data_IF_474566118407
#
_entry.id   IF_474566118407
#
_cell.length_a   1.000
_cell.length_b   1.000
_cell.length_c   1.000
_cell.angle_alpha   90.00
_cell.angle_beta   90.00
_cell.angle_gamma   90.00
#
_symmetry.space_group_name_H-M   'P 1'
#
loop_
_entity.id
_entity.type
_entity.pdbx_description
1 polymer ?
#
# COMPACT_ATOMS: atom_id res chain seq x y z
N UNK A 1 -5.25 -2.08 13.97
CA UNK A 1 -3.07 -3.17 13.90
C UNK A 1 -3.40 -4.25 13.13
N UNK A 2 -4.56 -4.69 13.23
CA UNK A 2 -4.81 -6.25 12.48
C UNK A 2 -4.68 -6.38 10.63
N UNK A 3 -5.51 -5.01 10.33
CA UNK A 3 -4.97 -4.94 8.93
C UNK A 3 -3.54 -4.73 8.68
N UNK A 4 -3.23 -3.34 9.35
CA UNK A 4 -1.92 -3.58 9.07
C UNK A 4 -0.61 -4.48 8.74
N UNK A 5 -0.76 -5.70 9.67
CA UNK A 5 -0.04 -6.29 10.01
C UNK A 5 0.02 -7.44 9.00
N UNK A 6 -1.74 -7.72 8.57
CA UNK A 6 -1.84 -8.44 7.41
C UNK A 6 -1.30 -8.19 5.99
N UNK A 7 -1.19 -6.59 5.83
CA UNK A 7 -0.97 -6.49 4.34
C UNK A 7 0.43 -6.13 4.59
N UNK A 8 0.89 -6.05 5.77
CA UNK A 8 2.61 -6.25 6.10
C UNK A 8 3.31 -7.74 5.83
N UNK A 9 2.36 -8.71 5.98
CA UNK A 9 2.74 -10.70 5.79
C UNK A 9 2.72 -10.65 4.38
N UNK A 10 1.56 -10.31 3.96
CA UNK A 10 1.36 -10.02 2.40
C UNK A 10 2.62 -9.59 1.48
N UNK A 11 3.11 -8.83 1.99
CA UNK A 11 4.20 -8.03 1.51
C UNK A 11 5.65 -8.66 1.53
N UNK A 12 5.83 -9.42 2.72
CA UNK A 12 6.94 -10.19 3.28
C UNK A 12 7.11 -11.21 2.24
N UNK A 13 5.73 -12.03 2.55
CA UNK A 13 5.43 -13.02 1.65
C UNK A 13 5.76 -12.49 -0.17
N UNK A 14 5.64 -11.38 -0.49
CA UNK A 14 5.52 -10.73 -2.03
C UNK A 14 7.81 -10.88 -2.44
N UNK A 15 7.93 -10.03 -1.03
CA UNK A 15 9.42 -10.11 -0.89
C UNK A 15 10.21 -11.47 -1.04
N UNK A 16 9.95 -12.72 -0.22
CA UNK A 16 10.46 -13.65 -0.08
C UNK A 16 10.12 -14.16 -1.17
N UNK A 17 8.79 -14.65 -2.44
CA UNK A 17 8.85 -15.07 -3.47
C UNK A 17 9.31 -14.31 -4.36
N UNK A 18 9.88 -13.04 -4.05
CA UNK A 18 10.84 -12.62 -5.17
C UNK A 18 12.03 -13.12 -5.44
N UNK A 19 12.61 -12.93 -3.96
CA UNK A 19 13.85 -13.93 -3.79
C UNK A 19 13.95 -15.19 -3.95
N UNK A 20 12.95 -15.90 -3.67
CA UNK A 20 13.01 -17.47 -4.41
C UNK A 20 13.13 -17.38 -5.85
N UNK A 21 12.46 -16.55 -6.56
CA UNK A 21 12.29 -16.50 -7.90
C UNK A 21 14.03 -15.95 -8.88
N UNK A 22 14.35 -15.33 -7.89
CA UNK A 22 15.95 -14.75 -7.81
C UNK A 22 17.20 -15.35 -7.73
N UNK A 23 16.48 -17.14 -7.31
CA UNK A 23 17.71 -17.95 -7.50
C UNK A 23 17.11 -18.99 -8.20
N UNK A 24 17.85 -19.63 -9.10
CA UNK A 24 18.15 -20.38 -9.95
C UNK A 24 18.25 -21.81 -9.64
N UNK A 25 16.80 -21.93 -10.29
CA UNK A 25 15.89 -23.11 -9.20
C UNK A 25 15.09 -24.00 -10.72
N UNK A 26 14.72 -25.44 -10.94
CA UNK A 26 13.30 -25.61 -12.22
C UNK A 26 12.43 -25.03 -12.37
N UNK A 27 12.21 -23.84 -11.17
CA UNK A 27 10.58 -23.49 -11.42
C UNK A 27 10.86 -22.47 -12.62
N UNK A 28 9.52 -22.49 -12.91
CA UNK A 28 8.85 -21.13 -13.91
C UNK A 28 9.59 -19.49 -13.20
N UNK A 29 10.76 -18.55 -13.36
CA UNK A 29 10.79 -17.64 -12.53
C UNK A 29 9.49 -16.14 -12.67
N UNK A 30 9.49 -16.57 -14.13
CA UNK A 30 8.47 -15.28 -14.29
C UNK A 30 7.45 -15.10 -13.89
N UNK A 31 6.45 -16.50 -13.48
CA UNK A 31 5.17 -16.77 -12.84
C UNK A 31 5.41 -16.34 -11.43
N UNK A 32 6.39 -16.71 -10.73
CA UNK A 32 6.65 -16.37 -9.43
C UNK A 32 7.17 -15.03 -9.22
N UNK A 33 7.28 -14.55 -10.13
CA UNK A 33 7.90 -13.18 -10.54
C UNK A 33 7.22 -12.02 -10.05
N UNK A 34 6.11 -12.46 -10.59
CA UNK A 34 4.73 -12.02 -11.42
C UNK A 34 3.27 -11.68 -10.00
N UNK A 35 3.48 -12.80 -9.45
CA UNK A 35 2.86 -13.18 -8.12
C UNK A 35 3.66 -12.64 -7.09
N UNK A 36 4.43 -11.89 -7.12
CA UNK A 36 5.38 -11.32 -6.03
C UNK A 36 5.38 -9.99 -6.26
N UNK A 37 5.54 -9.68 -7.46
CA UNK A 37 5.21 -8.68 -7.67
C UNK A 37 3.75 -7.90 -7.50
N UNK A 38 2.66 -8.88 -7.68
CA UNK A 38 1.09 -8.36 -6.91
C UNK A 38 0.84 -8.28 -5.87
N UNK A 39 1.82 -9.23 -5.44
CA UNK A 39 1.47 -9.05 -3.78
C UNK A 39 2.19 -7.86 -2.87
N UNK A 40 3.20 -7.70 -3.49
CA UNK A 40 4.09 -6.59 -2.85
C UNK A 40 3.07 -5.29 -3.70
N UNK A 41 2.63 -5.54 -4.78
CA UNK A 41 1.61 -3.89 -4.80
C UNK A 41 0.46 -3.99 -4.10
N UNK A 42 -0.27 -5.05 -3.59
CA UNK A 42 -1.00 -4.93 -2.69
C UNK A 42 -0.70 -4.77 -1.22
N UNK A 43 0.29 -5.17 -0.70
CA UNK A 43 1.10 -5.19 0.58
C UNK A 43 1.09 -3.18 0.53
N UNK A 44 1.93 -2.90 -0.61
CA UNK A 44 2.05 -1.37 -0.35
C UNK A 44 1.29 -0.50 -0.67
N UNK A 45 0.38 -0.26 -1.43
CA UNK A 45 -1.09 0.13 -0.72
C UNK A 45 -2.10 -0.53 0.16
N UNK A 46 -2.10 -0.96 0.72
CA UNK A 46 -2.55 -1.39 2.14
C UNK A 46 -1.62 -0.41 2.75
N UNK A 47 -0.75 -1.10 3.52
CA UNK A 47 0.82 -0.80 4.72
C UNK A 47 0.81 1.05 3.94
N UNK A 48 1.09 1.65 3.55
CA UNK A 48 0.62 2.82 3.35
C UNK A 48 -0.58 3.83 3.80
N UNK A 49 -1.58 4.01 3.74
CA UNK A 49 -2.69 4.51 4.21
C UNK A 49 -2.90 4.46 5.39
N UNK A 50 -3.17 2.74 5.86
CA UNK A 50 -3.01 2.35 7.17
C UNK A 50 -2.21 3.05 8.12
N UNK A 51 -1.29 2.62 8.34
CA UNK A 51 0.03 3.63 9.07
C UNK A 51 -0.03 4.81 9.28
N UNK A 52 -0.02 5.70 8.41
CA UNK A 52 -0.44 6.98 8.42
C UNK A 52 -1.65 7.50 9.53
N UNK A 53 -3.10 6.78 9.28
CA UNK A 53 -4.16 7.12 9.91
C UNK A 53 -3.69 6.47 11.35
N UNK A 54 -3.40 5.35 11.08
CA UNK A 54 -3.11 4.78 12.39
C UNK A 54 -2.17 5.58 13.33
N UNK A 55 -1.41 5.77 13.08
CA UNK A 55 -0.24 6.85 13.71
C UNK A 55 -0.85 7.91 13.96
N UNK A 56 -1.51 8.98 12.98
CA UNK A 56 -2.36 10.13 13.41
C UNK A 56 -3.48 9.74 14.90
N UNK A 57 -4.26 8.52 14.73
CA UNK A 57 -5.27 8.00 15.66
C UNK A 57 -4.37 7.96 17.01
N UNK A 58 -3.25 8.34 17.31
CA UNK A 58 -2.45 7.89 18.49
C UNK A 58 -2.76 9.39 19.33
N UNK A 59 -3.02 10.10 18.72
CA UNK A 59 -3.37 11.60 19.14
C UNK A 59 -3.83 12.14 19.76
N UNK A 60 -4.63 12.90 20.82
CA UNK A 60 -6.15 13.17 21.73
C UNK A 60 -6.13 14.85 20.50
N UNK A 61 -6.86 14.77 19.97
CA UNK A 61 -7.32 16.22 19.44
C UNK A 61 -8.44 17.09 20.31
N UNK A 62 -8.60 18.57 20.08
CA UNK A 62 -7.18 18.84 19.98
C UNK A 62 -6.21 19.59 20.73
N UNK A 63 -6.32 18.83 22.19
CA UNK A 63 -5.06 19.19 22.84
C UNK A 63 -3.31 19.01 22.43
N UNK A 64 -3.85 18.35 21.34
CA UNK A 64 -1.73 17.45 21.31
C UNK A 64 -2.24 17.54 19.29
N UNK A 65 -2.65 19.02 19.10
CA UNK A 65 -2.11 19.30 17.48
C UNK A 65 -1.25 19.59 17.18
N UNK A 66 0.12 20.29 17.65
CA UNK A 66 1.26 20.95 17.50
C UNK A 66 2.45 19.27 17.89
N UNK A 67 1.94 18.36 18.46
CA UNK A 67 2.68 17.18 18.20
C UNK A 67 2.32 15.85 17.40
N UNK A 68 0.91 15.96 16.67
CA UNK A 68 0.76 15.62 15.70
C UNK A 68 1.22 16.37 14.25
N UNK A 69 1.16 17.37 14.44
CA UNK A 69 2.23 18.18 13.27
C UNK A 69 3.67 17.70 13.33
N UNK A 70 4.25 17.96 14.42
CA UNK A 70 5.59 17.34 14.59
C UNK A 70 6.11 15.57 14.11
N UNK A 71 4.99 14.68 14.62
CA UNK A 71 4.94 13.57 14.35
C UNK A 71 5.27 13.53 12.41
N UNK A 72 4.12 13.84 12.11
CA UNK A 72 3.77 13.65 10.46
C UNK A 72 5.32 14.61 9.72
N UNK A 73 5.63 15.67 10.42
CA UNK A 73 7.06 16.44 10.11
C UNK A 73 8.40 15.18 9.47
N UNK A 74 8.41 14.60 10.94
CA UNK A 74 9.40 13.91 11.44
C UNK A 74 9.03 12.39 10.24
N UNK A 75 8.08 11.92 10.25
CA UNK A 75 7.54 10.75 9.35
C UNK A 75 7.61 11.16 7.79
N UNK A 76 7.23 11.71 7.19
CA UNK A 76 7.89 12.64 5.79
C UNK A 76 9.10 12.28 5.48
N UNK A 77 10.07 12.96 7.10
CA UNK A 77 11.38 13.24 6.82
C UNK A 77 12.32 11.45 6.63
N UNK A 78 11.67 10.85 7.28
CA UNK A 78 11.91 9.73 8.00
C UNK A 78 11.81 8.59 6.40
N UNK A 79 11.10 9.04 5.83
CA UNK A 79 10.38 8.06 4.55
C UNK A 79 11.56 8.77 3.52
N UNK A 80 11.84 10.23 3.20
CA UNK A 80 12.29 10.42 2.14
C UNK A 80 13.86 10.19 2.64
N UNK A 81 14.28 10.46 3.74
CA UNK A 81 15.84 10.09 3.80
C UNK A 81 15.08 8.17 4.00
N UNK A 82 15.23 7.58 4.19
CA UNK A 82 14.64 6.07 3.56
C UNK A 82 15.17 5.64 2.43
N UNK A 83 14.00 6.65 1.52
CA UNK A 83 14.21 6.32 -0.34
C UNK A 83 15.72 7.15 -0.62
N UNK A 84 16.22 7.55 0.09
CA UNK A 84 17.57 8.15 -0.57
C UNK A 84 18.17 7.42 -0.43
N UNK A 85 18.30 6.77 1.22
CA UNK A 85 19.89 5.83 1.71
C UNK A 85 19.25 4.25 0.86
N UNK A 86 18.05 3.54 0.31
CA UNK A 86 17.69 2.67 -0.37
C UNK A 86 18.07 2.74 -1.77
N UNK A 87 18.06 4.38 -2.46
CA UNK A 87 18.96 4.22 -3.87
C UNK A 87 20.39 4.20 -3.73
N UNK A 88 20.88 4.25 -2.73
CA UNK A 88 22.25 4.39 -2.24
C UNK A 88 22.66 2.85 -2.16
N UNK A 89 21.90 2.54 -1.23
CA UNK A 89 22.41 1.08 -0.52
C UNK A 89 22.31 -0.07 -1.22
N UNK A 90 21.13 -0.27 -2.14
CA UNK A 90 20.80 -1.49 -3.12
C UNK A 90 21.71 -1.02 -4.66
N UNK A 91 22.06 -0.46 -5.41
CA UNK A 91 23.23 -0.95 -6.14
C UNK A 91 24.78 -1.42 -5.63
N UNK A 92 25.22 -0.72 -4.13
CA UNK A 92 26.24 -0.93 -3.85
C UNK A 92 26.38 -2.74 -3.26
N UNK A 93 25.02 -3.26 -2.40
CA UNK A 93 24.63 -4.10 -2.10
C UNK A 93 24.80 -5.22 -3.15
N UNK A 94 24.34 -4.87 -4.72
CA UNK A 94 24.58 -5.76 -5.07
C UNK A 94 25.75 -5.77 -5.67
N UNK A 95 26.72 -5.16 -5.81
CA UNK A 95 27.76 -5.27 -6.82
C UNK A 95 28.80 -5.75 -5.58
N UNK A 96 28.81 -5.24 -4.71
CA UNK A 96 29.81 -5.85 -3.58
C UNK A 96 29.51 -7.40 -2.89
N UNK A 97 29.16 -8.03 -3.47
CA UNK A 97 28.49 -9.47 -3.00
C UNK A 97 28.45 -10.24 -4.34
N UNK A 98 29.04 -11.07 -4.81
CA UNK A 98 28.71 -12.10 -5.91
C UNK A 98 28.36 -13.45 -4.81
N UNK A 99 27.25 -13.67 -5.93
CA UNK A 99 26.43 -15.20 -5.62
C UNK A 99 26.04 -16.05 -6.88
N UNK A 100 25.88 -17.13 -6.78
CA UNK A 100 26.16 -18.56 -8.08
C UNK A 100 26.35 -17.91 -8.56
N UNK A 101 27.57 -17.63 -8.83
CA UNK A 101 28.98 -17.37 -9.90
C UNK A 101 28.52 -16.25 -11.05
N UNK A 102 27.78 -15.46 -10.80
CA UNK A 102 27.36 -14.52 -11.08
C UNK A 102 28.34 -13.02 -10.62
N UNK A 103 28.60 -11.97 -11.51
CA UNK A 103 29.05 -10.70 -10.77
C UNK A 103 28.05 -9.63 -9.98
N UNK A 104 26.75 -10.58 -9.94
CA UNK A 104 25.54 -9.60 -9.29
C UNK A 104 24.70 -10.64 -8.81
N UNK A 105 24.39 -10.14 -7.17
CA UNK A 105 23.35 -11.20 -6.36
C UNK A 105 22.11 -10.29 -6.59
N UNK A 106 20.80 -10.88 -7.42
CA UNK A 106 19.55 -10.31 -7.29
C UNK A 106 18.86 -10.63 -6.38
N UNK A 107 19.67 -11.65 -6.05
CA UNK A 107 18.42 -11.94 -4.61
C UNK A 107 18.09 -11.22 -3.34
N UNK A 108 19.70 -10.50 -3.06
CA UNK A 108 19.79 -9.62 -1.67
C UNK A 108 19.11 -8.36 -2.56
N UNK A 109 19.00 -7.93 -3.61
CA UNK A 109 17.63 -6.95 -3.99
C UNK A 109 16.64 -6.87 -3.35
N UNK A 110 16.17 -8.08 -3.10
CA UNK A 110 14.74 -8.49 -2.26
C UNK A 110 14.21 -8.76 -0.85
N UNK A 111 15.96 -9.70 -0.75
CA UNK A 111 16.25 -9.87 0.81
C UNK A 111 16.48 -8.80 1.44
N UNK A 112 16.87 -8.22 1.36
CA UNK A 112 16.91 -7.31 2.64
C UNK A 112 15.87 -6.13 2.81
N UNK A 113 14.39 -6.37 1.74
CA UNK A 113 13.28 -5.28 2.46
C UNK A 113 12.91 -6.53 3.10
N UNK A 114 12.99 -7.51 2.68
CA UNK A 114 12.02 -8.71 3.02
C UNK A 114 12.64 -8.97 5.12
N UNK A 115 14.06 -8.63 5.45
CA UNK A 115 14.16 -8.36 6.34
C UNK A 115 14.35 -7.17 7.01
N UNK A 116 13.89 -6.16 6.49
CA UNK A 116 13.55 -5.04 7.07
C UNK A 116 12.03 -5.21 7.32
N UNK A 117 11.48 -5.98 6.40
CA UNK A 117 10.01 -5.91 6.86
C UNK A 117 9.75 -6.84 7.67
N UNK A 118 10.23 -8.38 8.11
CA UNK A 118 10.35 -8.87 9.27
C UNK A 118 10.55 -8.49 10.42
N UNK A 119 11.80 -7.39 10.24
CA UNK A 119 12.12 -6.73 11.70
C UNK A 119 10.48 -5.62 12.16
N UNK A 120 10.22 -4.96 10.80
CA UNK A 120 9.35 -3.98 10.97
C UNK A 120 7.83 -4.53 11.43
N UNK A 121 7.37 -6.16 11.02
CA UNK A 121 6.49 -6.66 12.05
C UNK A 121 6.41 -7.15 13.29
N UNK A 122 7.85 -7.74 13.60
CA UNK A 122 8.39 -8.03 15.04
C UNK A 122 8.07 -6.80 15.79
N UNK A 123 8.68 -5.43 15.38
CA UNK A 123 8.13 -4.16 16.35
C UNK A 123 6.58 -4.23 16.40
N UNK A 124 6.08 -4.04 14.84
CA UNK A 124 4.69 -3.92 15.61
C UNK A 124 4.27 -4.58 16.93
N UNK A 125 4.34 -6.34 16.34
CA UNK A 125 3.82 -7.31 17.43
C UNK A 125 4.36 -6.45 18.57
N UNK A 126 5.66 -6.37 19.05
CA UNK A 126 6.18 -6.47 20.39
C UNK A 126 5.33 -4.75 20.94
N UNK A 127 5.27 -3.90 20.24
CA UNK A 127 4.50 -2.57 20.84
C UNK A 127 3.27 -2.40 20.65
N UNK A 128 2.32 -3.48 20.49
CA UNK A 128 1.11 -3.80 20.62
C UNK A 128 0.47 -3.16 21.40
N UNK A 129 1.22 -3.24 22.75
CA UNK A 129 0.19 -2.97 24.25
C UNK A 129 0.70 -1.32 24.57
N UNK A 130 1.10 -1.19 23.86
CA UNK A 130 1.78 0.44 23.73
C UNK A 130 0.81 1.59 22.75
N UNK A 131 0.11 0.49 22.15
CA UNK A 131 -0.90 1.48 21.24
C UNK A 131 -2.45 1.26 21.56
N UNK A 132 -2.95 2.82 21.42
CA UNK A 132 -4.05 3.23 21.43
C UNK A 132 -5.43 2.25 20.66
N UNK A 133 -5.60 1.24 21.05
CA UNK A 133 -6.18 0.23 19.81
C UNK A 133 -8.02 0.76 20.18
N UNK A 134 -8.77 1.86 18.60
CA UNK A 134 -9.89 1.84 18.75
C UNK A 134 -10.74 0.56 18.36
N UNK A 135 -11.91 0.49 19.19
CA UNK A 135 -12.38 -1.03 18.94
C UNK A 135 -12.95 -0.72 17.54
N UNK A 136 -13.10 -2.07 16.84
CA UNK A 136 -13.49 -2.22 14.97
C UNK A 136 -14.22 -1.13 15.17
N UNK A 137 -15.03 -0.60 14.51
CA UNK A 137 -16.18 -0.13 13.70
C UNK A 137 -16.67 -1.26 12.58
N UNK A 138 -17.62 -1.40 12.29
CA UNK A 138 -18.45 -2.29 11.27
C UNK A 138 -17.41 -2.06 10.08
N UNK A 139 -17.53 -3.45 9.30
CA UNK A 139 -16.96 -3.48 7.72
C UNK A 139 -17.08 -2.38 7.02
N UNK A 140 -16.90 -1.30 6.93
CA UNK A 140 -17.65 -0.28 6.08
C UNK A 140 -17.07 -0.55 4.77
N UNK A 141 -15.76 -0.95 4.65
CA UNK A 141 -16.21 -1.22 3.17
C UNK A 141 -16.81 -2.10 2.05
N UNK A 142 -17.24 -3.29 3.25
CA UNK A 142 -18.72 -4.03 2.84
C UNK A 142 -19.55 -3.05 2.93
N UNK A 143 -20.41 -2.47 3.53
CA UNK A 143 -20.97 -1.52 3.40
C UNK A 143 -20.76 -0.66 1.85
N UNK A 144 -19.56 -0.14 1.69
CA UNK A 144 -19.79 0.67 0.66
C UNK A 144 -19.90 -0.59 -0.85
N UNK A 145 -19.73 -1.41 -1.08
CA UNK A 145 -19.73 -2.53 -2.09
C UNK A 145 -20.83 -2.40 -2.01
N UNK A 146 -21.61 -2.99 -1.07
CA UNK A 146 -23.27 -3.59 -0.52
C UNK A 146 -24.09 -2.47 -1.44
N UNK A 147 -23.54 -0.82 -0.77
CA UNK A 147 -24.32 0.28 -1.01
C UNK A 147 -24.05 0.68 -2.37
N UNK A 148 -23.07 0.73 -2.90
CA UNK A 148 -22.41 0.59 -4.70
C UNK A 148 -23.22 -0.90 -5.36
N UNK A 149 -23.54 -1.46 -5.36
CA UNK A 149 -24.20 -2.79 -5.93
C UNK A 149 -25.37 -2.32 -5.96
N UNK A 150 -26.04 -2.19 -5.14
CA UNK A 150 -27.28 -1.79 -4.89
C UNK A 150 -27.71 -0.68 -5.59
N UNK A 151 -27.07 0.52 -5.54
CA UNK A 151 -27.43 1.91 -6.43
C UNK A 151 -27.23 1.90 -7.36
N UNK A 152 -26.11 0.70 -8.16
CA UNK A 152 -25.97 0.32 -9.19
C UNK A 152 -27.01 -0.73 -10.12
N UNK A 153 -27.30 -1.32 -9.38
CA UNK A 153 -28.49 -2.58 -9.89
C UNK A 153 -30.00 -1.88 -9.84
N UNK A 154 -30.51 -0.49 -8.90
CA UNK A 154 -31.14 0.22 -9.33
C UNK A 154 -31.36 1.52 -10.00
N UNK A 155 -30.11 1.80 -10.16
CA UNK A 155 -30.33 2.49 -11.80
C UNK A 155 -30.38 1.59 -12.97
N UNK A 156 -29.83 0.69 -12.93
CA UNK A 156 -30.20 -0.02 -14.75
C UNK A 156 -31.83 -0.73 -14.77
N UNK A 157 -32.17 -0.49 -13.28
CA UNK A 157 -33.18 -0.86 -13.46
C UNK A 157 -34.43 0.46 -13.18
N UNK A 158 -34.59 1.52 -12.63
CA UNK A 158 -35.33 2.71 -12.82
C UNK A 158 -34.23 4.10 -13.38
N UNK A 159 -33.70 3.95 -14.62
CA UNK A 159 -33.32 4.74 -14.97
C UNK A 159 -33.69 6.38 -15.28
N UNK A 160 -32.77 7.32 -14.96
CA UNK A 160 -33.26 8.68 -15.19
C UNK A 160 -33.90 9.38 -14.39
N UNK A 161 -34.11 8.89 -13.00
CA UNK A 161 -34.94 9.83 -11.90
C UNK A 161 -34.28 10.75 -10.66
N UNK A 162 -32.42 10.31 -10.74
CA UNK A 162 -31.59 11.27 -10.02
C UNK A 162 -30.38 11.76 -10.81
N UNK A 163 -29.69 12.64 -10.31
CA UNK A 163 -28.62 13.46 -10.79
C UNK A 163 -27.51 12.78 -10.77
N UNK A 164 -27.16 11.93 -9.18
CA UNK A 164 -26.00 11.17 -8.85
C UNK A 164 -26.60 9.69 -8.97
N UNK A 165 -26.05 8.71 -9.70
CA UNK A 165 -25.91 7.27 -9.47
C UNK A 165 -26.03 6.98 -8.17
N UNK A 166 -25.43 7.42 -7.39
CA UNK A 166 -25.64 7.21 -5.89
C UNK A 166 -26.66 7.19 -5.35
N UNK A 167 -27.30 8.37 -5.66
CA UNK A 167 -28.84 8.62 -4.90
C UNK A 167 -29.90 7.33 -4.84
N UNK A 168 -29.60 6.62 -5.69
CA UNK A 168 -30.27 5.49 -5.50
C UNK A 168 -30.59 4.51 -4.37
N UNK A 169 -29.65 4.82 -3.77
CA UNK A 169 -29.15 4.38 -2.03
C UNK A 169 -29.99 5.16 -1.33
N UNK A 170 -30.28 6.10 -1.58
CA UNK A 170 -30.99 6.87 -0.38
C UNK A 170 -32.21 6.28 0.16
N UNK A 171 -32.00 5.97 1.48
CA UNK A 171 -33.37 5.14 1.79
C UNK A 171 -33.21 3.90 2.60
N UNK A 172 -32.02 3.52 2.32
CA UNK A 172 -31.50 1.94 2.73
C UNK A 172 -30.12 2.39 3.68
N UNK A 173 -29.19 3.32 3.18
CA UNK A 173 -28.24 3.49 3.53
C UNK A 173 -27.97 4.45 4.37
N UNK A 174 -27.23 5.21 5.37
CA UNK A 174 -27.23 6.28 6.00
C UNK A 174 -26.88 7.86 4.63
N UNK A 175 -27.21 8.53 4.98
CA UNK A 175 -27.15 9.72 4.27
C UNK A 175 -25.38 10.16 4.05
N UNK A 176 -24.63 9.80 5.09
CA UNK A 176 -23.56 10.50 5.21
C UNK A 176 -22.54 9.64 4.58
N UNK A 177 -23.07 7.93 4.49
CA UNK A 177 -22.15 7.13 3.99
C UNK A 177 -22.03 7.36 2.40
N UNK A 178 -23.56 7.91 2.03
CA UNK A 178 -23.71 8.30 0.31
C UNK A 178 -22.75 9.19 0.08
N UNK A 179 -23.01 10.47 0.65
CA UNK A 179 -21.93 11.63 0.55
C UNK A 179 -20.64 11.29 0.73
N UNK A 180 -19.99 10.67 1.44
CA UNK A 180 -18.67 10.06 1.63
C UNK A 180 -18.25 9.33 0.09
N UNK A 181 -19.16 8.64 -0.02
CA UNK A 181 -18.90 7.86 -1.24
C UNK A 181 -19.22 8.72 -2.79
N UNK A 182 -20.08 9.71 -2.91
CA UNK A 182 -19.96 10.79 -3.88
C UNK A 182 -18.53 11.08 -3.85
N UNK A 183 -18.34 12.26 -2.86
CA UNK A 183 -16.74 12.54 -2.65
C UNK A 183 -15.54 11.58 -3.16
N UNK A 184 -15.65 10.39 -2.70
CA UNK A 184 -14.83 9.55 -2.98
C UNK A 184 -14.88 9.12 -4.00
N UNK A 185 -16.12 9.15 -5.13
CA UNK A 185 -16.07 8.82 -6.32
C UNK A 185 -15.10 9.76 -7.45
N UNK A 186 -15.72 10.80 -6.78
CA UNK A 186 -15.12 11.89 -7.20
C UNK A 186 -13.60 12.24 -7.47
N UNK A 187 -12.99 12.12 -5.97
CA UNK A 187 -11.61 11.98 -6.24
C UNK A 187 -11.00 10.56 -6.35
N UNK A 188 -11.73 9.31 -7.00
CA UNK A 188 -11.14 8.71 -7.55
C UNK A 188 -10.65 8.84 -9.48
N UNK A 189 -11.79 9.29 -9.85
CA UNK A 189 -11.91 10.02 -10.95
C UNK A 189 -10.44 10.91 -11.22
N UNK A 190 -10.44 12.05 -10.41
CA UNK A 190 -9.52 12.62 -10.30
C UNK A 190 -7.80 11.93 -10.35
N UNK A 191 -7.84 10.90 -8.95
CA UNK A 191 -6.56 10.12 -9.44
C UNK A 191 -6.43 9.35 -10.39
N UNK A 192 -7.13 8.90 -11.71
CA UNK A 192 -6.96 8.08 -12.37
C UNK A 192 -6.22 7.88 -13.42
N UNK A 193 -5.70 9.45 -13.67
CA UNK A 193 -4.31 10.04 -14.65
C UNK A 193 -2.93 9.67 -13.79
N UNK A 194 -3.13 9.42 -12.57
CA UNK A 194 -1.88 9.59 -11.80
C UNK A 194 -0.86 8.24 -11.56
N UNK A 195 -1.61 6.65 -11.86
CA UNK A 195 -0.91 5.58 -11.82
C UNK A 195 -0.41 5.40 -13.16
N UNK A 196 -1.14 6.08 -14.31
CA UNK A 196 -0.55 6.11 -15.40
C UNK A 196 0.63 6.90 -15.83
N UNK A 197 0.41 8.36 -15.23
CA UNK A 197 1.41 8.93 -15.15
C UNK A 197 3.03 8.31 -14.74
N UNK A 198 2.72 7.54 -13.44
CA UNK A 198 3.37 7.09 -13.05
C UNK A 198 4.49 6.09 -13.81
N UNK A 199 3.31 5.49 -13.83
CA UNK A 199 3.92 4.00 -15.19
C UNK A 199 4.79 3.82 -16.24
N UNK A 200 4.42 5.29 -17.03
CA UNK A 200 5.11 6.19 -17.77
C UNK A 200 6.67 7.04 -17.18
N UNK A 201 6.40 7.66 -16.44
CA UNK A 201 7.58 8.09 -16.01
C UNK A 201 8.61 6.80 -15.33
N UNK A 202 8.14 5.59 -14.66
CA UNK A 202 9.19 4.96 -14.34
C UNK A 202 9.63 4.01 -15.61
N UNK A 203 9.14 4.39 -16.70
CA UNK A 203 10.10 3.99 -17.85
C UNK A 203 11.10 4.22 -18.31
N UNK A 204 10.97 6.04 -17.64
CA UNK A 204 12.28 6.56 -18.44
C UNK A 204 13.60 6.31 -17.43
N UNK A 205 13.61 5.60 -16.24
CA UNK A 205 14.66 5.46 -15.09
C UNK A 205 15.36 3.97 -16.31
N UNK A 206 14.60 3.05 -16.42
CA UNK A 206 15.06 2.10 -16.96
C UNK A 206 16.21 1.92 -18.23
N UNK A 207 16.18 3.45 -18.81
CA UNK A 207 17.30 3.57 -19.91
C UNK A 207 18.80 3.70 -19.17
N UNK A 208 18.93 4.12 -17.88
CA UNK A 208 19.86 4.71 -17.74
C UNK A 208 20.69 3.16 -17.01
N UNK A 209 19.96 2.24 -17.02
CA UNK A 209 20.29 0.95 -16.67
C UNK A 209 21.13 -0.11 -18.28
N UNK A 210 20.65 0.51 -19.19
CA UNK A 210 21.12 -0.34 -20.51
C UNK A 210 22.16 0.60 -21.14
N UNK A 211 22.28 1.07 -20.41
CA UNK A 211 23.99 2.05 -21.24
C UNK A 211 25.34 1.94 -20.77
N UNK A 212 25.10 0.67 -20.12
CA UNK A 212 26.50 -0.12 -19.92
C UNK A 212 26.82 -1.25 -20.82
#
# INVERSE_FOLDING_TARGET
METIRNFALIYFVGNVLMCIAAVPSDLPPVLFSAIGLVLIAIGTGGIKPCVASFGGEQFNLPDQKDLLTHFFSIFYFTINLGGFVGMILTPIMKKSISCFGDDTCYAIGFGFPAALMFLSIFLFITGKNFYKLKTPKKNIIFECIKCGKYALARKCKNGGKYDHWLDYARGKFSNKLIEDMKIMSSILLLYTPLPIFWSLFDQQGSRWTFQV
#
